data_IF_959628134100
#
_entry.id   IF_959628134100
#
_cell.length_a   1.000
_cell.length_b   1.000
_cell.length_c   1.000
_cell.angle_alpha   90.00
_cell.angle_beta   90.00
_cell.angle_gamma   90.00
#
_symmetry.space_group_name_H-M   'P 1'
#
loop_
_entity.id
_entity.type
_entity.pdbx_description
1 polymer ?
#
# COMPACT_ATOMS: atom_id res chain seq x y z
N UNK A 1 -9.15 -16.02 21.18
CA UNK A 1 -8.15 -16.01 19.71
C UNK A 1 -6.43 -16.58 20.18
N UNK A 2 -5.83 -17.10 21.33
CA UNK A 2 -5.02 -17.62 21.87
C UNK A 2 -3.63 -16.57 22.10
N UNK A 3 -3.85 -15.41 21.71
CA UNK A 3 -2.76 -14.77 22.26
C UNK A 3 -2.87 -13.82 23.67
N UNK A 4 -1.77 -13.38 24.13
CA UNK A 4 -2.01 -12.54 25.32
C UNK A 4 -2.66 -11.26 25.28
N UNK A 5 -3.88 -11.26 25.66
CA UNK A 5 -4.54 -9.65 25.36
C UNK A 5 -3.69 -8.76 26.66
N UNK A 6 -3.27 -7.62 26.31
CA UNK A 6 -3.19 -6.29 26.80
C UNK A 6 -4.40 -5.76 27.51
N UNK A 7 -5.21 -5.13 26.72
CA UNK A 7 -6.19 -4.58 26.49
C UNK A 7 -7.88 -4.90 26.05
N UNK A 8 -8.69 -4.66 26.36
CA UNK A 8 -9.98 -4.70 25.85
C UNK A 8 -10.27 -3.15 26.11
N UNK A 9 -10.90 -2.70 24.65
CA UNK A 9 -11.66 -1.15 25.01
C UNK A 9 -13.21 -0.54 24.38
N UNK A 10 -13.66 -0.90 25.17
CA UNK A 10 -15.07 -0.82 25.04
C UNK A 10 -15.61 0.91 24.34
N UNK A 11 -15.74 1.46 22.92
CA UNK A 11 -16.31 3.12 22.84
C UNK A 11 -17.81 3.04 23.31
N UNK A 12 -17.74 4.17 23.96
CA UNK A 12 -18.91 4.87 24.42
C UNK A 12 -19.77 5.66 23.63
N UNK A 13 -21.02 5.60 23.32
CA UNK A 13 -21.77 6.32 22.39
C UNK A 13 -21.51 7.61 22.59
N UNK A 14 -20.63 8.33 21.81
CA UNK A 14 -20.52 9.70 21.58
C UNK A 14 -18.63 9.85 20.40
N UNK A 15 -18.38 8.98 20.96
CA UNK A 15 -17.42 8.73 19.81
C UNK A 15 -17.22 8.30 18.56
N UNK A 16 -17.03 8.76 18.02
CA UNK A 16 -16.92 7.85 16.31
C UNK A 16 -16.07 8.32 15.25
N UNK A 17 -14.91 6.88 16.33
CA UNK A 17 -14.03 6.65 15.34
C UNK A 17 -14.07 5.21 14.56
N UNK A 18 -15.11 4.76 14.04
CA UNK A 18 -15.27 3.40 13.39
C UNK A 18 -15.36 2.41 13.91
N UNK A 19 -15.27 1.78 15.09
CA UNK A 19 -15.66 0.83 15.78
C UNK A 19 -16.08 0.71 17.30
N UNK A 20 -16.43 -0.37 17.84
CA UNK A 20 -17.40 -0.32 19.20
C UNK A 20 -16.33 -1.11 20.00
N UNK A 21 -15.27 -1.60 19.50
CA UNK A 21 -14.49 -2.42 20.62
C UNK A 21 -13.19 -2.70 19.70
N UNK A 22 -11.95 -1.87 20.55
CA UNK A 22 -10.57 -2.11 20.43
C UNK A 22 -10.22 -3.64 21.36
N UNK A 23 -8.73 -3.90 21.09
CA UNK A 23 -8.24 -5.44 21.40
C UNK A 23 -6.96 -5.27 21.09
N UNK A 24 -5.80 -4.78 22.05
CA UNK A 24 -4.58 -4.49 21.95
C UNK A 24 -3.85 -5.87 22.63
N UNK A 25 -3.35 -6.87 22.11
CA UNK A 25 -2.36 -7.94 22.70
C UNK A 25 -0.96 -8.30 21.98
N UNK A 26 -0.65 -9.04 22.50
CA UNK A 26 1.44 -9.57 22.05
C UNK A 26 0.80 -10.19 20.55
N UNK A 27 1.79 -10.64 20.09
CA UNK A 27 1.71 -11.84 19.18
C UNK A 27 2.93 -12.39 19.52
N UNK A 28 2.89 -13.53 18.20
CA UNK A 28 4.23 -14.80 18.46
C UNK A 28 5.42 -13.70 18.57
N UNK A 29 5.77 -12.56 18.11
CA UNK A 29 6.95 -12.30 17.95
C UNK A 29 7.06 -10.91 19.46
N UNK A 30 6.22 -11.18 20.36
CA UNK A 30 6.07 -10.17 21.53
C UNK A 30 5.72 -8.87 20.66
N UNK A 31 5.22 -8.87 19.52
CA UNK A 31 4.74 -7.01 19.37
C UNK A 31 3.23 -6.70 19.57
N UNK A 32 3.25 -5.81 20.36
CA UNK A 32 1.88 -4.53 20.12
C UNK A 32 1.10 -4.77 19.13
N UNK A 33 -0.51 -5.28 19.78
CA UNK A 33 -1.19 -5.50 17.81
C UNK A 33 -1.96 -5.03 17.95
N UNK A 34 -3.05 -3.95 17.27
CA UNK A 34 -4.37 -3.90 17.98
C UNK A 34 -5.39 -3.84 16.94
N UNK A 35 -6.74 -4.31 16.97
CA UNK A 35 -7.32 -4.75 16.47
C UNK A 35 -8.29 -4.01 16.73
N UNK A 36 -8.97 -3.34 15.56
CA UNK A 36 -10.66 -2.83 16.06
C UNK A 36 -11.58 -3.60 15.43
N UNK A 37 -13.17 -3.66 16.14
CA UNK A 37 -14.17 -4.66 15.84
C UNK A 37 -15.33 -3.70 15.76
N UNK A 38 -15.96 -3.93 14.45
CA UNK A 38 -17.30 -3.32 14.58
C UNK A 38 -18.46 -4.11 14.83
N UNK A 39 -19.24 -4.37 15.53
CA UNK A 39 -20.15 -5.41 15.94
C UNK A 39 -21.42 -5.43 15.41
N UNK A 40 -22.08 -5.86 14.24
CA UNK A 40 -23.77 -5.94 13.77
C UNK A 40 -24.15 -6.81 14.07
N UNK A 41 -25.39 -6.76 15.00
CA UNK A 41 -26.33 -7.52 15.61
C UNK A 41 -27.17 -7.53 14.85
N UNK A 42 -28.02 -8.09 13.56
CA UNK A 42 -29.21 -7.73 12.53
C UNK A 42 -29.69 -9.67 12.76
N UNK A 43 -30.93 -9.48 13.18
CA UNK A 43 -31.96 -10.92 13.79
C UNK A 43 -32.34 -11.20 12.35
N UNK A 44 -32.71 -9.61 11.81
CA UNK A 44 -33.54 -9.54 10.92
C UNK A 44 -33.62 -8.87 9.24
N UNK A 45 -32.92 -7.70 9.99
CA UNK A 45 -32.45 -7.02 8.59
C UNK A 45 -30.90 -7.61 7.91
N UNK A 46 -30.93 -7.47 6.68
CA UNK A 46 -29.66 -7.50 5.93
C UNK A 46 -27.98 -6.90 6.62
N UNK A 47 -27.18 -7.22 6.37
CA UNK A 47 -25.72 -6.47 6.80
C UNK A 47 -25.44 -5.34 5.95
N UNK A 48 -25.84 -4.43 6.01
CA UNK A 48 -25.59 -2.97 4.91
C UNK A 48 -23.77 -2.96 5.18
N UNK A 49 -23.55 -2.82 4.15
CA UNK A 49 -22.06 -2.61 3.55
C UNK A 49 -21.72 -1.31 3.45
N UNK A 50 -22.41 -0.32 2.91
CA UNK A 50 -22.61 1.03 2.99
C UNK A 50 -21.92 1.43 4.67
N UNK A 51 -23.08 0.67 5.92
CA UNK A 51 -23.17 1.52 6.81
C UNK A 51 -21.62 0.74 7.69
N UNK A 52 -20.94 -0.17 6.91
CA UNK A 52 -19.21 -1.01 7.49
C UNK A 52 -18.55 -0.18 6.79
N UNK A 53 -18.51 0.29 5.55
CA UNK A 53 -17.87 1.20 4.78
C UNK A 53 -17.40 2.28 5.24
N UNK A 54 -18.42 3.03 5.69
CA UNK A 54 -18.25 4.22 6.52
C UNK A 54 -17.62 4.33 8.07
N UNK A 55 -17.45 3.35 8.47
CA UNK A 55 -17.11 2.91 9.84
C UNK A 55 -15.32 2.65 9.75
N UNK A 56 -14.90 1.82 8.47
CA UNK A 56 -13.65 1.81 8.20
C UNK A 56 -13.09 3.18 7.92
N UNK A 57 -13.79 3.91 7.13
CA UNK A 57 -13.55 5.48 6.68
C UNK A 57 -12.88 6.14 7.98
N UNK A 58 -14.35 6.07 8.74
CA UNK A 58 -13.72 6.70 10.19
C UNK A 58 -12.85 6.37 10.73
N UNK A 59 -12.23 5.28 10.98
CA UNK A 59 -11.33 4.43 11.56
C UNK A 59 -9.87 4.98 10.33
N UNK A 60 -10.22 5.08 9.26
CA UNK A 60 -8.82 5.31 8.45
C UNK A 60 -8.18 6.94 8.61
N UNK A 61 -9.09 7.64 9.39
CA UNK A 61 -9.41 9.52 9.40
C UNK A 61 -9.36 9.61 10.89
N UNK A 62 -8.82 8.67 11.43
CA UNK A 62 -8.69 8.63 12.93
C UNK A 62 -7.26 9.28 12.93
N UNK A 63 -6.85 8.79 14.14
CA UNK A 63 -5.50 9.10 14.73
C UNK A 63 -4.58 7.37 15.08
N UNK A 64 -5.73 6.30 15.31
CA UNK A 64 -5.18 4.71 14.92
C UNK A 64 -4.54 4.44 14.27
N UNK A 65 -3.33 3.33 14.49
CA UNK A 65 -2.78 3.00 13.47
C UNK A 65 -3.22 1.13 13.20
N UNK A 66 -4.56 1.11 12.69
CA UNK A 66 -5.08 -0.87 13.12
C UNK A 66 -3.96 -1.44 12.40
N UNK A 67 -3.74 -2.57 13.33
CA UNK A 67 -3.18 -4.22 12.79
C UNK A 67 -3.95 -4.53 12.16
N UNK A 68 -5.66 -4.72 12.11
CA UNK A 68 -6.58 -4.69 11.58
C UNK A 68 -7.83 -4.35 11.89
N UNK A 69 -9.02 -4.36 10.82
CA UNK A 69 -10.58 -3.59 11.24
C UNK A 69 -11.55 -5.42 10.75
N UNK A 70 -12.12 -5.26 11.74
CA UNK A 70 -12.73 -6.51 11.58
C UNK A 70 -14.42 -6.16 11.88
N UNK A 71 -15.25 -6.65 10.79
CA UNK A 71 -16.38 -6.32 10.61
C UNK A 71 -17.11 -7.63 11.30
N UNK A 72 -17.96 -7.81 12.29
CA UNK A 72 -17.99 -9.19 13.20
C UNK A 72 -19.81 -9.03 12.97
N UNK A 73 -20.27 -9.74 12.49
CA UNK A 73 -21.80 -10.35 12.45
C UNK A 73 -22.00 -11.68 12.20
N UNK A 74 -22.49 -11.91 13.76
CA UNK A 74 -22.79 -13.66 14.07
C UNK A 74 -23.92 -14.54 13.58
N UNK A 75 -25.22 -13.31 12.71
CA UNK A 75 -26.43 -13.92 12.48
C UNK A 75 -26.64 -13.65 10.85
N UNK A 76 -25.72 -12.70 10.02
CA UNK A 76 -25.87 -12.41 8.78
C UNK A 76 -24.48 -12.23 7.95
N UNK A 77 -24.73 -13.15 7.04
CA UNK A 77 -23.35 -12.80 6.26
C UNK A 77 -24.15 -11.81 5.47
N UNK A 78 -22.81 -11.10 4.80
CA UNK A 78 -22.34 -10.51 3.22
C UNK A 78 -23.43 -10.62 2.35
N UNK A 79 -23.80 -9.87 1.48
CA UNK A 79 -24.27 -10.34 -0.09
C UNK A 79 -23.46 -10.46 -0.64
N UNK A 80 -23.46 -11.27 -1.96
CA UNK A 80 -22.83 -11.72 -2.77
C UNK A 80 -22.00 -10.42 -3.49
N UNK A 81 -22.81 -9.48 -3.60
CA UNK A 81 -22.62 -8.46 -4.36
C UNK A 81 -21.98 -7.55 -3.70
N UNK A 82 -22.15 -7.24 -1.99
CA UNK A 82 -21.30 -6.96 -0.91
C UNK A 82 -19.99 -6.94 -0.92
N UNK A 83 -19.63 -8.82 -1.03
CA UNK A 83 -18.54 -9.40 -1.19
C UNK A 83 -17.55 -9.33 -2.44
N UNK A 84 -17.86 -8.74 -3.70
CA UNK A 84 -17.61 -8.47 -4.59
C UNK A 84 -16.99 -6.83 -4.63
N UNK A 85 -17.88 -5.74 -3.88
CA UNK A 85 -17.54 -4.69 -3.88
C UNK A 85 -16.27 -4.48 -2.83
N UNK A 86 -16.32 -5.34 -1.50
CA UNK A 86 -15.15 -5.10 -0.72
C UNK A 86 -14.06 -5.79 -1.31
N UNK A 87 -14.17 -6.74 -1.97
CA UNK A 87 -12.82 -6.99 -2.83
C UNK A 87 -12.10 -5.96 -3.80
N UNK A 88 -13.06 -4.86 -4.60
CA UNK A 88 -12.16 -4.04 -4.84
C UNK A 88 -11.93 -3.10 -4.01
N UNK A 89 -12.80 -2.37 -2.99
CA UNK A 89 -12.28 -1.35 -2.09
C UNK A 89 -11.37 -1.87 -0.96
N UNK A 90 -11.08 -2.75 -0.47
CA UNK A 90 -10.47 -2.72 0.65
C UNK A 90 -9.21 -2.94 0.31
N UNK A 91 -8.37 -2.79 -0.87
CA UNK A 91 -7.28 -2.48 -1.22
C UNK A 91 -6.78 -0.85 -0.76
N UNK A 92 -7.85 -0.34 -0.55
CA UNK A 92 -7.58 1.34 -0.47
C UNK A 92 -7.46 1.73 1.30
N UNK A 93 -7.23 0.49 2.17
CA UNK A 93 -7.10 1.18 3.23
C UNK A 93 -5.32 0.67 3.77
N UNK A 94 -5.37 1.32 4.78
CA UNK A 94 -3.66 0.97 5.39
C UNK A 94 -3.80 -0.41 6.19
N UNK A 95 -4.42 -0.79 6.20
CA UNK A 95 -4.96 -2.34 7.28
C UNK A 95 -5.88 -3.22 6.48
N UNK A 96 -5.14 -4.63 6.74
CA UNK A 96 -6.37 -5.45 6.19
C UNK A 96 -8.31 -5.46 7.12
N UNK A 97 -9.04 -5.25 6.20
CA UNK A 97 -10.27 -5.45 6.66
C UNK A 97 -10.55 -6.94 6.52
N UNK A 98 -11.30 -7.79 7.45
CA UNK A 98 -11.73 -9.08 7.44
C UNK A 98 -13.20 -8.81 8.45
N UNK A 99 -14.39 -9.97 7.59
CA UNK A 99 -15.48 -9.71 7.88
C UNK A 99 -15.59 -11.51 8.41
N UNK A 100 -16.41 -11.53 9.70
CA UNK A 100 -16.58 -12.41 11.02
C UNK A 100 -18.15 -13.07 10.67
N UNK A 101 -18.04 -13.14 10.08
CA UNK A 101 -19.46 -13.90 9.41
C UNK A 101 -19.82 -15.20 9.71
N UNK A 102 -21.06 -15.79 9.33
CA UNK A 102 -21.69 -17.17 9.70
C UNK A 102 -21.12 -18.11 8.56
N UNK A 103 -20.99 -17.83 7.01
CA UNK A 103 -20.21 -18.35 6.20
C UNK A 103 -18.44 -18.57 6.57
N UNK A 104 -17.91 -17.90 7.97
CA UNK A 104 -16.72 -18.26 8.37
C UNK A 104 -16.37 -19.18 9.04
N UNK A 105 -18.14 -19.49 9.87
CA UNK A 105 -17.76 -20.71 10.92
C UNK A 105 -17.42 -19.82 12.45
N UNK A 106 -17.88 -18.98 11.80
CA UNK A 106 -17.71 -17.64 13.87
C UNK A 106 -18.28 -18.21 14.94
N UNK A 107 -19.45 -19.27 14.47
CA UNK A 107 -20.46 -19.74 15.53
C UNK A 107 -19.36 -20.61 16.43
N UNK A 108 -18.37 -21.36 16.11
CA UNK A 108 -17.40 -22.18 16.75
C UNK A 108 -16.49 -21.11 17.18
N UNK A 109 -16.42 -19.81 16.61
CA UNK A 109 -15.34 -19.06 17.86
C UNK A 109 -16.07 -18.65 19.16
N UNK A 110 -17.13 -18.22 18.61
CA UNK A 110 -18.27 -17.83 20.16
C UNK A 110 -18.25 -19.09 21.15
N UNK A 111 -18.41 -20.31 20.38
CA UNK A 111 -18.67 -21.65 21.51
C UNK A 111 -17.24 -21.74 22.12
N UNK A 112 -16.16 -21.16 21.95
CA UNK A 112 -15.05 -21.03 22.87
C UNK A 112 -15.21 -20.43 24.19
N UNK A 113 -16.32 -19.58 24.04
CA UNK A 113 -17.19 -19.65 25.47
C UNK A 113 -18.20 -19.44 25.68
N UNK A 114 -18.63 -20.41 26.35
CA UNK A 114 -20.55 -21.47 26.50
C UNK A 114 -21.06 -19.82 26.78
N UNK A 115 -20.70 -18.63 27.64
CA UNK A 115 -21.72 -17.88 28.15
C UNK A 115 -22.30 -16.92 26.99
N UNK A 116 -20.80 -16.31 26.47
CA UNK A 116 -20.98 -15.52 25.33
C UNK A 116 -22.08 -16.27 24.37
N UNK A 117 -21.25 -17.42 23.98
CA UNK A 117 -22.04 -18.29 23.55
C UNK A 117 -23.59 -18.12 23.52
N UNK A 118 -24.45 -18.33 24.40
CA UNK A 118 -25.86 -18.27 25.06
C UNK A 118 -26.03 -17.40 24.95
N UNK A 119 -25.37 -16.37 25.17
CA UNK A 119 -25.95 -14.77 24.59
C UNK A 119 -26.09 -14.61 23.61
N UNK A 120 -25.21 -14.57 22.58
CA UNK A 120 -25.35 -14.01 21.23
C UNK A 120 -26.22 -14.77 20.54
N UNK A 121 -26.29 -16.19 20.55
CA UNK A 121 -26.69 -17.46 19.82
C UNK A 121 -28.72 -17.36 20.24
N UNK A 122 -28.56 -16.76 21.58
CA UNK A 122 -30.03 -17.15 22.34
C UNK A 122 -30.75 -18.28 22.03
N UNK A 123 -29.35 -19.24 22.79
CA UNK A 123 -29.35 -20.42 23.31
C UNK A 123 -29.71 -20.72 24.78
N UNK A 124 -30.05 -21.75 25.07
CA UNK A 124 -29.58 -22.36 26.12
C UNK A 124 -28.77 -23.62 26.53
N UNK A 125 -28.20 -23.89 25.46
CA UNK A 125 -27.10 -24.45 25.61
C UNK A 125 -26.07 -24.37 24.25
N UNK A 126 -24.77 -24.73 24.65
CA UNK A 126 -23.84 -24.81 23.47
C UNK A 126 -24.01 -26.33 22.55
N UNK A 127 -24.82 -26.29 21.89
CA UNK A 127 -25.65 -27.66 20.81
C UNK A 127 -24.42 -27.96 19.79
N UNK A 128 -22.67 -27.32 19.86
CA UNK A 128 -21.99 -27.28 18.35
C UNK A 128 -20.74 -28.33 19.04
N UNK A 129 -20.03 -29.21 19.00
CA UNK A 129 -18.99 -30.26 19.27
C UNK A 129 -18.23 -30.00 18.26
N UNK A 130 -17.02 -29.29 18.53
CA UNK A 130 -16.01 -29.13 18.23
C UNK A 130 -14.70 -29.58 18.90
N UNK A 131 -13.04 -29.41 18.42
CA UNK A 131 -12.21 -29.64 18.85
C UNK A 131 -11.73 -28.32 19.18
N UNK A 132 -11.59 -27.80 20.17
CA UNK A 132 -11.01 -26.67 21.37
C UNK A 132 -10.17 -26.09 20.58
N UNK A 133 -9.08 -27.05 20.72
CA UNK A 133 -7.54 -26.91 20.64
C UNK A 133 -7.25 -26.72 18.90
N UNK A 134 -8.24 -27.17 17.97
CA UNK A 134 -7.75 -26.92 16.86
C UNK A 134 -8.70 -25.89 16.04
N UNK A 135 -9.72 -25.54 16.96
CA UNK A 135 -10.04 -24.04 16.46
C UNK A 135 -9.92 -22.83 16.79
N UNK A 136 -9.07 -23.07 18.39
CA UNK A 136 -8.11 -21.96 18.30
C UNK A 136 -6.83 -21.63 17.96
N UNK A 137 -6.16 -22.84 17.36
CA UNK A 137 -5.26 -22.75 16.38
C UNK A 137 -6.02 -22.20 15.02
N UNK A 138 -6.93 -22.65 14.38
CA UNK A 138 -7.34 -22.23 13.24
C UNK A 138 -7.61 -20.62 13.88
N UNK A 139 -8.29 -19.70 14.75
CA UNK A 139 -8.30 -18.67 14.65
C UNK A 139 -7.39 -17.91 14.46
N UNK A 140 -6.33 -18.46 15.38
CA UNK A 140 -4.91 -17.67 15.68
C UNK A 140 -4.49 -17.61 14.39
N UNK A 141 -4.49 -18.88 13.36
CA UNK A 141 -3.54 -18.93 12.33
C UNK A 141 -4.37 -17.22 11.42
N UNK A 142 -5.55 -17.48 11.33
CA UNK A 142 -6.84 -15.93 10.67
C UNK A 142 -6.05 -14.32 10.98
N UNK A 143 -5.98 -14.99 12.56
CA UNK A 143 -5.07 -13.20 13.09
C UNK A 143 -3.81 -13.43 12.59
N UNK A 144 -2.73 -14.16 12.46
CA UNK A 144 -1.46 -14.45 12.03
C UNK A 144 -1.43 -13.74 10.49
N UNK A 145 -2.47 -14.15 9.78
CA UNK A 145 -2.57 -13.66 8.62
C UNK A 145 -3.02 -12.62 8.26
N UNK A 146 -3.80 -12.13 9.07
CA UNK A 146 -4.19 -10.55 9.18
C UNK A 146 -2.69 -9.65 9.77
N UNK A 147 -2.18 -9.58 10.41
CA UNK A 147 -0.65 -9.33 10.84
C UNK A 147 0.30 -9.63 9.89
N UNK A 148 0.36 -10.67 9.21
CA UNK A 148 1.62 -10.52 8.08
C UNK A 148 0.72 -9.94 6.71
N UNK A 149 -0.70 -9.87 6.67
CA UNK A 149 -1.40 -8.73 5.84
C UNK A 149 -0.87 -7.32 5.76
N UNK A 150 -0.92 -6.95 7.22
CA UNK A 150 -0.92 -5.57 7.47
C UNK A 150 0.67 -5.17 7.31
N UNK A 151 1.67 -6.22 7.65
CA UNK A 151 3.33 -5.77 7.43
C UNK A 151 3.10 -6.03 5.59
N UNK A 152 2.39 -6.68 4.92
CA UNK A 152 3.05 -6.84 3.49
C UNK A 152 2.08 -5.30 3.11
N UNK A 153 1.31 -4.67 3.60
CA UNK A 153 0.36 -3.62 3.30
C UNK A 153 1.63 -2.31 3.35
N UNK A 154 2.13 -2.61 4.68
CA UNK A 154 3.35 -1.80 4.85
C UNK A 154 4.09 -1.39 4.48
N UNK A 155 4.88 -3.00 3.66
CA UNK A 155 6.23 -2.75 2.66
C UNK A 155 5.42 -2.55 0.90
N UNK A 156 4.10 -2.41 0.74
CA UNK A 156 3.51 -1.98 -0.50
C UNK A 156 3.40 -0.35 -0.23
N UNK A 157 3.81 0.11 0.30
CA UNK A 157 4.10 1.96 0.45
C UNK A 157 5.08 2.55 0.87
N UNK A 158 6.13 1.72 0.71
CA UNK A 158 7.15 1.70 1.27
C UNK A 158 8.12 1.46 0.25
N UNK A 159 8.72 2.44 -0.96
CA UNK A 159 9.63 1.94 -1.96
C UNK A 159 10.86 2.24 -1.05
N UNK A 160 11.57 0.54 -1.08
CA UNK A 160 13.30 1.01 -0.68
C UNK A 160 13.96 0.65 -1.59
N UNK A 161 14.73 1.67 -2.09
CA UNK A 161 15.72 0.76 -3.47
C UNK A 161 17.19 0.67 -2.86
N UNK A 162 17.47 -0.03 -2.32
CA UNK A 162 18.55 -0.81 -2.31
C UNK A 162 19.92 -0.73 -3.44
N UNK A 163 21.24 -0.27 -2.40
CA UNK A 163 21.82 0.12 -3.38
C UNK A 163 22.66 -1.59 -4.37
N UNK A 164 22.29 -1.17 -5.97
CA UNK A 164 22.92 -2.42 -6.59
C UNK A 164 24.34 -2.27 -7.35
N UNK A 165 25.29 -3.43 -7.44
CA UNK A 165 26.57 -3.94 -8.46
C UNK A 165 26.03 -4.42 -9.56
N UNK A 166 24.75 -4.49 -9.47
CA UNK A 166 24.44 -5.15 -10.84
C UNK A 166 23.93 -4.28 -11.70
N UNK A 167 24.31 -4.45 -13.18
CA UNK A 167 23.89 -4.15 -14.08
C UNK A 167 22.11 -4.12 -14.81
N UNK A 168 21.70 -3.38 -14.33
CA UNK A 168 19.95 -3.46 -15.77
C UNK A 168 20.09 -4.32 -16.76
N UNK A 169 18.86 -4.65 -16.78
CA UNK A 169 18.78 -5.76 -18.14
C UNK A 169 18.11 -4.97 -19.04
N UNK A 170 19.07 -4.61 -20.17
CA UNK A 170 18.31 -3.59 -21.44
C UNK A 170 18.48 -4.27 -22.55
N UNK A 171 17.18 -3.65 -23.02
CA UNK A 171 16.94 -3.68 -24.30
C UNK A 171 17.46 -3.25 -25.25
N UNK A 172 18.89 -3.91 -26.22
CA UNK A 172 19.57 -3.23 -26.73
C UNK A 172 18.92 -2.15 -27.92
N UNK A 173 17.86 -1.95 -27.87
CA UNK A 173 17.42 -1.16 -29.13
C UNK A 173 17.27 0.27 -28.29
N UNK A 174 17.42 0.04 -27.00
CA UNK A 174 16.96 0.88 -26.20
C UNK A 174 18.28 1.63 -25.57
N UNK A 175 19.55 1.07 -26.39
CA UNK A 175 20.80 1.76 -25.93
C UNK A 175 21.12 2.98 -25.39
N UNK A 176 21.64 3.66 -23.90
CA UNK A 176 20.94 4.57 -23.30
C UNK A 176 21.30 6.07 -23.68
N UNK A 177 20.73 7.21 -24.37
CA UNK A 177 20.64 7.81 -25.02
C UNK A 177 21.11 9.41 -23.72
N UNK A 178 21.13 8.46 -22.20
CA UNK A 178 21.52 9.25 -21.07
C UNK A 178 22.87 9.68 -21.04
N UNK A 179 23.67 9.09 -21.50
CA UNK A 179 25.23 9.92 -21.52
C UNK A 179 24.95 10.94 -21.98
N UNK A 180 24.76 10.75 -23.41
CA UNK A 180 24.85 12.12 -24.11
C UNK A 180 23.69 13.26 -24.05
N UNK A 181 22.95 13.28 -22.76
CA UNK A 181 21.94 14.03 -22.35
C UNK A 181 22.64 14.48 -20.81
N UNK A 182 23.21 13.72 -20.45
CA UNK A 182 24.52 14.00 -19.08
C UNK A 182 25.47 14.93 -19.64
N UNK A 183 26.06 14.60 -20.76
CA UNK A 183 26.79 15.67 -21.14
C UNK A 183 26.89 16.97 -21.53
N UNK A 184 25.32 17.33 -21.99
CA UNK A 184 24.71 18.35 -22.16
C UNK A 184 24.88 19.51 -20.73
N UNK A 185 25.00 18.68 -19.40
CA UNK A 185 24.77 19.50 -18.08
C UNK A 185 26.03 19.51 -17.62
N UNK A 186 26.59 18.20 -17.58
CA UNK A 186 27.66 17.92 -16.23
C UNK A 186 28.89 17.73 -17.78
N UNK A 187 30.32 17.94 -16.60
CA UNK A 187 31.25 17.19 -17.16
C UNK A 187 31.81 15.94 -17.36
N UNK A 188 32.91 15.36 -18.42
CA UNK A 188 32.64 13.84 -18.09
C UNK A 188 33.26 13.32 -17.09
N UNK A 189 33.87 14.19 -16.22
CA UNK A 189 34.71 13.72 -15.16
C UNK A 189 33.75 14.11 -13.57
N UNK A 190 32.94 14.23 -13.86
CA UNK A 190 31.88 14.57 -12.65
C UNK A 190 30.94 13.64 -11.96
N UNK A 191 31.33 13.21 -10.81
CA UNK A 191 31.43 12.48 -10.05
C UNK A 191 29.45 12.08 -10.01
N UNK A 192 28.62 13.59 -9.66
CA UNK A 192 27.67 13.39 -10.44
C UNK A 192 26.60 12.37 -11.48
N UNK A 193 27.54 12.24 -12.26
CA UNK A 193 26.98 11.30 -13.36
C UNK A 193 27.06 10.03 -12.84
N UNK A 194 28.34 9.29 -12.30
CA UNK A 194 28.45 8.34 -11.75
C UNK A 194 26.90 7.64 -10.99
N UNK A 195 26.86 8.44 -10.02
CA UNK A 195 25.63 8.66 -8.95
C UNK A 195 24.70 8.47 -10.18
N UNK A 196 24.22 9.28 -10.86
CA UNK A 196 22.99 9.09 -11.26
C UNK A 196 22.84 8.31 -12.23
N UNK A 197 23.86 7.37 -12.68
CA UNK A 197 23.70 5.93 -13.64
C UNK A 197 23.16 4.62 -12.54
N UNK A 198 23.82 5.23 -11.01
CA UNK A 198 23.73 3.76 -9.75
C UNK A 198 22.13 4.03 -9.66
N UNK A 199 21.63 5.13 -9.73
CA UNK A 199 20.30 5.63 -9.06
C UNK A 199 19.00 5.21 -10.38
N UNK A 200 19.95 5.49 -11.41
CA UNK A 200 19.40 4.62 -12.62
C UNK A 200 18.90 3.00 -12.63
N UNK A 201 20.07 2.57 -12.34
CA UNK A 201 20.49 1.01 -12.49
C UNK A 201 19.55 0.36 -11.24
N UNK A 202 20.07 1.02 -9.88
CA UNK A 202 18.99 0.52 -8.63
C UNK A 202 17.70 0.51 -8.71
N UNK A 203 17.03 1.84 -9.56
CA UNK A 203 15.74 1.79 -9.50
C UNK A 203 14.94 0.65 -10.23
N UNK A 204 15.73 0.40 -11.82
CA UNK A 204 15.47 -0.71 -12.65
C UNK A 204 15.05 -2.13 -12.08
N UNK A 205 16.62 -2.40 -11.33
CA UNK A 205 16.52 -3.74 -10.57
C UNK A 205 14.94 -3.85 -9.45
N UNK A 206 14.92 -2.63 -8.82
CA UNK A 206 13.88 -2.62 -8.15
C UNK A 206 12.53 -3.00 -8.33
N UNK A 207 12.26 -1.83 -9.52
CA UNK A 207 10.93 -2.17 -10.56
C UNK A 207 11.14 -3.68 -10.83
N UNK A 208 12.23 -4.07 -11.58
CA UNK A 208 11.83 -5.34 -11.87
C UNK A 208 11.38 -6.52 -10.66
N UNK A 209 12.50 -6.46 -9.85
CA UNK A 209 11.96 -7.18 -8.30
C UNK A 209 10.54 -7.01 -7.88
N UNK A 210 9.88 -6.33 -8.19
CA UNK A 210 8.86 -6.28 -8.23
C UNK A 210 7.80 -6.87 -9.00
N UNK A 211 7.97 -7.12 -10.31
CA UNK A 211 7.46 -8.73 -11.05
C UNK A 211 6.60 -9.41 -9.95
N UNK A 212 7.69 -10.40 -9.49
CA UNK A 212 7.02 -11.64 -8.75
C UNK A 212 6.40 -10.95 -7.04
N UNK A 213 6.96 -9.85 -6.47
CA UNK A 213 6.96 -9.54 -5.43
C UNK A 213 5.60 -8.63 -4.82
N UNK A 214 5.28 -7.56 -5.76
CA UNK A 214 4.20 -6.80 -6.01
C UNK A 214 3.88 -6.11 -7.32
N UNK A 215 3.00 -7.17 -7.60
CA UNK A 215 2.92 -6.71 -8.92
C UNK A 215 1.41 -5.47 -9.03
N UNK A 216 0.99 -5.25 -7.64
CA UNK A 216 0.10 -4.18 -8.09
C UNK A 216 0.65 -2.85 -7.72
N UNK A 217 1.71 -2.53 -7.37
CA UNK A 217 2.88 -1.63 -6.86
C UNK A 217 3.67 -1.19 -8.35
N UNK A 218 4.25 -2.48 -8.75
CA UNK A 218 4.92 -2.48 -10.35
C UNK A 218 4.24 -1.67 -10.85
N UNK A 219 2.51 -2.18 -10.99
CA UNK A 219 1.56 -1.26 -12.14
C UNK A 219 1.26 0.31 -11.53
N UNK A 220 1.65 0.42 -10.57
CA UNK A 220 1.40 2.27 -10.25
C UNK A 220 2.38 2.86 -10.04
N UNK A 221 3.68 2.43 -10.15
CA UNK A 221 4.40 3.10 -10.85
C UNK A 221 4.71 2.97 -12.12
N UNK A 222 4.40 2.10 -13.28
CA UNK A 222 4.30 1.84 -14.38
C UNK A 222 3.58 3.34 -15.02
N UNK A 223 2.21 3.33 -14.35
CA UNK A 223 0.98 4.16 -14.71
C UNK A 223 1.87 5.75 -13.94
N UNK A 224 2.17 5.78 -13.23
CA UNK A 224 2.89 7.19 -12.57
C UNK A 224 4.13 7.28 -13.60
N UNK A 225 4.62 6.36 -14.35
CA UNK A 225 6.31 6.58 -15.41
C UNK A 225 5.59 7.24 -16.13
N UNK A 226 4.45 6.47 -17.06
CA UNK A 226 3.35 6.94 -18.24
C UNK A 226 3.01 8.22 -18.29
N UNK A 227 2.38 8.92 -16.98
CA UNK A 227 1.92 9.93 -16.55
C UNK A 227 3.27 10.94 -16.87
N UNK A 228 3.91 10.63 -16.23
CA UNK A 228 5.68 11.23 -16.21
C UNK A 228 5.83 11.90 -17.72
N UNK A 229 5.71 10.80 -18.51
CA UNK A 229 6.40 10.42 -19.84
C UNK A 229 5.85 11.99 -20.72
N UNK A 230 4.21 11.97 -20.64
CA UNK A 230 3.35 12.45 -21.03
C UNK A 230 4.07 14.39 -20.76
N UNK A 231 4.26 14.17 -19.47
CA UNK A 231 4.86 15.62 -19.00
C UNK A 231 6.25 16.06 -19.67
N UNK A 232 7.17 15.06 -19.62
CA UNK A 232 8.29 15.01 -20.51
C UNK A 232 8.02 15.59 -21.88
N UNK A 233 6.98 15.17 -22.19
CA UNK A 233 7.01 15.16 -23.70
C UNK A 233 6.72 16.54 -24.12
N UNK A 234 5.79 17.07 -23.16
CA UNK A 234 4.96 18.76 -23.41
C UNK A 234 6.62 19.40 -23.21
N UNK A 235 7.14 19.23 -22.13
CA UNK A 235 8.04 19.99 -21.77
C UNK A 235 9.25 20.05 -23.00
N UNK A 236 9.85 18.69 -23.58
CA UNK A 236 10.51 18.49 -24.31
C UNK A 236 10.02 19.82 -25.65
N UNK A 237 8.63 19.40 -26.15
CA UNK A 237 8.46 20.11 -27.15
C UNK A 237 8.59 21.94 -26.98
N UNK A 238 8.29 22.34 -25.51
CA UNK A 238 8.47 24.05 -25.38
C UNK A 238 10.15 24.08 -25.47
N UNK A 239 10.67 23.11 -24.92
CA UNK A 239 12.39 23.36 -25.04
C UNK A 239 12.86 23.41 -26.54
N UNK A 240 12.44 22.80 -27.70
CA UNK A 240 12.38 22.49 -28.62
C UNK A 240 12.31 23.90 -29.70
N UNK A 241 11.34 24.61 -28.66
CA UNK A 241 10.66 26.05 -30.02
C UNK A 241 11.14 27.09 -29.12
N UNK A 242 11.86 27.15 -27.75
CA UNK A 242 12.49 28.28 -27.04
C UNK A 242 13.80 28.48 -27.15
N UNK A 243 14.44 28.97 -28.16
CA UNK A 243 15.95 29.25 -28.39
C UNK A 243 16.80 29.72 -27.25
N UNK A 244 16.42 30.69 -26.05
CA UNK A 244 16.17 30.94 -25.03
C UNK A 244 16.67 29.45 -24.08
N UNK A 245 15.84 28.44 -23.79
CA UNK A 245 15.52 27.91 -22.64
C UNK A 245 16.78 26.69 -22.85
N UNK A 246 17.62 26.55 -21.54
CA UNK A 246 19.23 26.28 -21.88
C UNK A 246 18.83 24.44 -21.35
N UNK A 247 19.60 23.84 -21.91
CA UNK A 247 19.64 22.15 -21.38
C UNK A 247 19.71 22.13 -19.63
N UNK A 248 20.31 23.18 -18.68
CA UNK A 248 20.38 23.16 -17.26
C UNK A 248 18.88 23.61 -16.77
N UNK A 249 18.26 24.52 -17.44
CA UNK A 249 17.36 24.97 -17.21
C UNK A 249 15.94 24.44 -17.10
N UNK A 250 15.56 23.25 -18.11
CA UNK A 250 15.11 22.40 -18.52
C UNK A 250 14.99 21.42 -17.18
N UNK A 251 16.15 20.93 -17.30
CA UNK A 251 16.92 19.96 -16.12
C UNK A 251 15.96 20.31 -14.47
N UNK A 252 16.45 21.45 -14.46
CA UNK A 252 15.93 21.66 -13.20
C UNK A 252 14.20 22.11 -13.16
N UNK A 253 13.77 22.27 -14.48
CA UNK A 253 12.10 22.31 -14.36
C UNK A 253 11.52 21.07 -14.54
N UNK A 254 12.19 20.06 -14.87
CA UNK A 254 11.44 19.03 -14.71
C UNK A 254 11.73 18.03 -14.12
N UNK A 255 12.71 18.41 -13.40
CA UNK A 255 13.06 18.13 -11.85
C UNK A 255 12.08 18.66 -10.71
N UNK A 256 11.44 19.61 -10.78
CA UNK A 256 10.41 20.29 -10.34
C UNK A 256 9.07 19.90 -10.57
N UNK A 257 8.98 19.71 -11.50
CA UNK A 257 7.76 19.29 -12.28
C UNK A 257 7.59 17.52 -11.42
N UNK A 258 8.47 17.11 -11.87
CA UNK A 258 8.64 14.94 -11.15
C UNK A 258 8.21 15.57 -9.85
N UNK A 259 9.09 16.34 -9.05
CA UNK A 259 9.04 16.27 -7.48
C UNK A 259 7.26 16.48 -6.70
N UNK A 260 6.93 17.56 -7.52
CA UNK A 260 5.02 17.76 -7.47
C UNK A 260 4.31 16.55 -7.36
N UNK A 261 4.82 15.79 -8.55
CA UNK A 261 3.89 14.67 -9.14
C UNK A 261 4.07 13.54 -7.93
N UNK A 262 5.46 13.32 -7.55
CA UNK A 262 5.93 11.93 -6.52
C UNK A 262 5.46 12.40 -5.19
N UNK A 263 5.34 13.90 -4.75
CA UNK A 263 4.83 14.37 -3.11
C UNK A 263 2.80 13.64 -3.38
N UNK A 264 2.81 14.22 -4.92
CA UNK A 264 0.92 13.59 -5.24
C UNK A 264 0.75 12.28 -4.92
N UNK A 265 1.85 11.20 -5.37
CA UNK A 265 2.21 9.95 -5.56
C UNK A 265 1.83 9.28 -3.95
N UNK A 266 2.51 9.98 -3.03
CA UNK A 266 2.98 9.26 -1.42
C UNK A 266 2.14 9.97 -0.83
N UNK A 267 1.26 11.31 -1.24
CA UNK A 267 0.19 12.03 -0.39
C UNK A 267 1.02 12.38 0.58
N UNK A 268 2.42 13.00 0.36
CA UNK A 268 3.61 13.62 1.82
C UNK A 268 3.64 14.67 1.31
N UNK A 269 4.87 15.40 2.32
CA UNK A 269 5.01 16.47 2.00
C UNK A 269 6.95 17.02 2.02
N UNK A 270 6.97 15.44 2.32
CA UNK A 270 8.83 15.55 2.12
C UNK A 270 9.26 14.55 1.74
N UNK A 271 10.34 14.90 0.55
CA UNK A 271 10.93 13.34 0.03
C UNK A 271 12.62 13.67 0.49
N UNK A 272 12.81 12.70 0.88
CA UNK A 272 13.96 12.16 1.90
C UNK A 272 14.23 10.56 1.37
N UNK A 273 15.52 10.32 1.70
CA UNK A 273 16.29 9.32 1.66
C UNK A 273 15.49 8.17 0.16
N UNK A 274 15.02 7.02 0.83
CA UNK A 274 14.54 5.85 -0.30
C UNK A 274 13.53 6.68 -1.60
N UNK A 275 12.20 7.84 -0.99
CA UNK A 275 11.60 8.37 -2.05
C UNK A 275 12.51 9.46 -2.90
N UNK A 276 13.16 10.11 -2.35
CA UNK A 276 14.77 11.15 -3.04
C UNK A 276 14.79 9.68 -4.46
N UNK A 277 15.67 9.03 -3.95
CA UNK A 277 16.03 7.16 -4.81
C UNK A 277 15.61 7.33 -5.84
N UNK A 278 13.95 6.95 -5.52
CA UNK A 278 12.71 6.47 -6.48
C UNK A 278 12.47 7.78 -7.52
N UNK A 279 12.78 9.35 -7.13
CA UNK A 279 12.28 10.24 -7.78
C UNK A 279 13.35 10.16 -8.74
N UNK A 280 14.65 10.34 -8.49
CA UNK A 280 15.84 10.06 -9.38
C UNK A 280 16.32 8.86 -10.36
N UNK A 281 15.71 8.23 -9.97
CA UNK A 281 15.45 6.60 -10.63
C UNK A 281 14.60 7.47 -11.57
N UNK A 282 13.69 7.05 -11.50
CA UNK A 282 12.45 7.41 -12.03
C UNK A 282 12.87 8.30 -13.37
N UNK A 283 13.35 9.79 -12.86
CA UNK A 283 13.55 10.48 -13.64
C UNK A 283 14.77 10.35 -15.04
N UNK A 284 16.06 9.45 -14.12
CA UNK A 284 17.05 9.08 -15.35
C UNK A 284 16.60 8.18 -16.08
N UNK A 285 15.20 7.47 -15.75
CA UNK A 285 15.11 6.14 -16.51
C UNK A 285 13.93 6.58 -17.82
N UNK A 286 13.20 7.50 -17.48
CA UNK A 286 12.90 8.38 -18.32
C UNK A 286 13.69 9.09 -19.60
N UNK A 287 14.77 10.02 -18.88
CA UNK A 287 15.88 10.18 -20.12
C UNK A 287 16.67 9.31 -20.22
N UNK A 288 16.84 8.34 -19.62
CA UNK A 288 17.24 7.08 -20.91
C UNK A 288 16.29 6.71 -22.05
N UNK A 289 15.11 6.12 -21.99
CA UNK A 289 13.95 5.47 -22.63
C UNK A 289 13.57 6.67 -23.87
N UNK A 290 13.76 8.00 -23.74
CA UNK A 290 12.71 9.13 -24.51
C UNK A 290 11.65 8.80 -24.09
N UNK A 291 11.24 9.64 -23.73
CA UNK A 291 10.64 11.05 -24.45
C UNK A 291 11.61 12.89 -23.49
N UNK A 292 12.21 12.48 -22.31
CA UNK A 292 13.00 13.68 -21.84
C UNK A 292 14.51 13.52 -22.47
N UNK A 293 14.13 14.40 -23.73
CA UNK A 293 15.56 15.29 -24.16
C UNK A 293 15.81 16.50 -23.73
N UNK A 294 16.85 17.30 -23.40
CA UNK A 294 17.48 18.22 -23.13
C UNK A 294 18.35 18.57 -23.71
N UNK A 295 18.65 17.94 -25.21
CA UNK A 295 20.18 18.73 -25.63
C UNK A 295 19.49 19.52 -26.54
N UNK A 296 19.70 20.48 -26.74
CA UNK A 296 18.97 21.49 -27.95
C UNK A 296 19.72 21.20 -29.21
N UNK A 297 18.59 21.09 -29.87
CA UNK A 297 18.60 20.74 -31.94
C UNK A 297 20.31 20.18 -31.69
N UNK A 298 20.04 18.56 -31.66
CA UNK A 298 20.98 17.96 -32.78
C UNK A 298 22.02 18.41 -33.15
N UNK A 299 22.82 17.72 -32.17
CA UNK A 299 24.67 17.24 -32.11
C UNK A 299 24.17 15.97 -32.40
N UNK A 300 24.33 15.24 -33.32
CA UNK A 300 24.25 14.06 -33.27
C UNK A 300 25.86 13.29 -33.47
#
# INVERSE_FOLDING_TARGET
MGFLVLQVRKQDSGDQNGFDISVLFLDDDEQEREFFIECKYYTTAKLDWADIFNKQLQLEASSHNPTAFIALSPLRDLSNIDHNIQSKVTRQFKYPVDFWTPDKEIEKLFALDTDVYKKVFDKTTCDISFDRETEIKRIKAIVNNLIQKKETLRFADIISIQDTDSDPIENPKLKTTLDEKLNSVLSDDDEHRIRYHRLRANYKVFVDGLTDLNPSLRSNILNWESNLRLKADRLTNNFNIDDTYTPSKFFHDFFHEAEKEILTFYKDFELKGDKEKFLHGVVFELAAQCPLDWRKNGTV
#
